data_IF_981402778609
#
_entry.id   IF_981402778609
#
_cell.length_a   1.000
_cell.length_b   1.000
_cell.length_c   1.000
_cell.angle_alpha   90.00
_cell.angle_beta   90.00
_cell.angle_gamma   90.00
#
_symmetry.space_group_name_H-M   'P 1'
#
loop_
_entity.id
_entity.type
_entity.pdbx_description
1 polymer ?
#
# COMPACT_ATOMS: atom_id res chain seq x y z
N UNK A 1 -6.99 -29.62 31.06
CA UNK A 1 -5.61 -28.34 30.76
C UNK A 1 -6.57 -27.32 30.37
N UNK A 2 -6.80 -26.81 31.47
CA UNK A 2 -7.13 -25.41 31.55
C UNK A 2 -6.10 -24.39 31.15
N UNK A 3 -6.37 -23.88 29.35
CA UNK A 3 -5.34 -23.05 29.06
C UNK A 3 -6.31 -21.30 29.52
N UNK A 4 -4.81 -20.85 30.68
CA UNK A 4 -5.30 -19.80 30.76
C UNK A 4 -5.65 -18.86 29.79
N UNK A 5 -6.42 -17.89 29.66
CA UNK A 5 -7.10 -17.07 28.45
C UNK A 5 -6.07 -16.22 28.51
N UNK A 6 -5.70 -15.92 27.47
CA UNK A 6 -4.44 -14.62 27.55
C UNK A 6 -5.11 -13.42 27.47
N UNK A 7 -4.87 -12.28 27.92
CA UNK A 7 -4.78 -11.10 27.79
C UNK A 7 -4.96 -10.43 26.37
N UNK A 8 -5.92 -10.23 25.60
CA UNK A 8 -6.04 -9.99 23.76
C UNK A 8 -6.56 -8.40 23.73
N UNK A 9 -5.50 -7.44 22.69
CA UNK A 9 -6.12 -6.52 22.97
C UNK A 9 -6.58 -6.07 21.00
N UNK A 10 -7.82 -5.80 20.50
CA UNK A 10 -8.10 -5.91 19.18
C UNK A 10 -8.20 -4.03 19.26
N UNK A 11 -7.68 -3.95 17.89
CA UNK A 11 -8.03 -2.27 17.75
C UNK A 11 -8.68 -1.79 16.04
N UNK A 12 -9.67 -1.46 15.75
CA UNK A 12 -9.89 -1.28 14.60
C UNK A 12 -9.91 -0.01 14.35
N UNK A 13 -9.29 0.67 13.49
CA UNK A 13 -8.83 2.04 12.88
C UNK A 13 -9.78 2.34 11.80
N UNK A 14 -10.72 2.96 12.04
CA UNK A 14 -11.79 3.61 10.55
C UNK A 14 -11.55 5.05 10.26
N UNK A 15 -12.05 5.31 9.33
CA UNK A 15 -11.39 6.96 8.57
C UNK A 15 -11.85 7.66 10.14
N UNK A 16 -13.21 8.16 10.67
CA UNK A 16 -13.76 8.78 11.52
C UNK A 16 -13.36 8.28 13.20
N UNK A 17 -13.51 6.74 13.71
CA UNK A 17 -13.37 6.42 14.89
C UNK A 17 -12.81 5.02 15.17
N UNK A 18 -11.78 4.98 16.11
CA UNK A 18 -11.12 3.23 15.85
C UNK A 18 -12.16 3.04 17.26
N UNK A 19 -12.23 2.15 17.45
CA UNK A 19 -12.77 1.12 18.21
C UNK A 19 -12.01 -0.03 18.81
N UNK A 20 -11.69 -0.28 20.12
CA UNK A 20 -10.70 -0.88 21.11
C UNK A 20 -11.53 -1.60 21.67
N UNK A 21 -11.35 -3.16 22.03
CA UNK A 21 -12.05 -4.09 22.36
C UNK A 21 -10.26 -5.29 23.15
N UNK A 22 -10.47 -5.07 24.71
CA UNK A 22 -9.72 -5.72 25.55
C UNK A 22 -10.66 -7.18 25.76
N UNK A 23 -10.11 -8.34 26.02
CA UNK A 23 -10.34 -9.61 26.33
C UNK A 23 -9.09 -9.72 26.92
N UNK A 24 -10.25 -9.96 28.89
CA UNK A 24 -9.62 -10.33 30.11
C UNK A 24 -8.84 -11.95 30.52
N UNK A 25 -8.35 -12.39 31.11
CA UNK A 25 -8.29 -13.89 31.40
C UNK A 25 -9.68 -14.45 31.59
N UNK A 26 -10.20 -13.51 32.61
CA UNK A 26 -11.33 -14.32 33.20
C UNK A 26 -12.55 -14.19 31.87
N UNK A 27 -12.54 -14.07 30.98
CA UNK A 27 -13.65 -13.57 29.85
C UNK A 27 -14.26 -12.90 29.79
N UNK A 28 -14.07 -11.24 30.78
CA UNK A 28 -14.41 -9.60 30.22
C UNK A 28 -14.15 -9.55 29.27
N UNK A 29 -15.48 -8.52 28.66
CA UNK A 29 -15.08 -7.51 27.37
C UNK A 29 -14.94 -6.06 28.06
N UNK A 30 -13.72 -5.45 27.62
CA UNK A 30 -14.04 -3.96 28.13
C UNK A 30 -13.57 -2.93 26.42
N UNK A 31 -14.51 -2.48 26.38
CA UNK A 31 -14.65 -2.01 25.05
C UNK A 31 -14.56 -0.07 25.14
N UNK A 32 -13.72 0.17 23.66
CA UNK A 32 -13.94 1.35 23.72
C UNK A 32 -13.83 2.51 22.20
N UNK A 33 -14.13 3.58 21.69
CA UNK A 33 -14.69 4.41 20.89
C UNK A 33 -14.17 5.27 21.21
N UNK A 34 -12.95 5.56 20.26
CA UNK A 34 -12.40 7.12 20.19
C UNK A 34 -12.79 7.74 18.85
N UNK A 35 -11.99 8.67 18.84
CA UNK A 35 -12.27 9.50 17.84
C UNK A 35 -10.88 9.65 16.81
N UNK A 36 -11.31 9.33 15.82
CA UNK A 36 -9.70 9.22 14.44
C UNK A 36 -9.20 10.45 14.36
N UNK A 37 -7.78 10.56 14.89
CA UNK A 37 -7.14 11.87 14.19
C UNK A 37 -6.59 11.72 13.11
N UNK A 38 -6.96 12.65 12.20
CA UNK A 38 -6.88 12.63 10.76
C UNK A 38 -5.27 13.12 10.58
N UNK A 39 -4.45 12.21 10.43
CA UNK A 39 -3.19 12.64 10.25
C UNK A 39 -2.11 12.13 10.89
N UNK A 40 -2.42 11.62 12.52
CA UNK A 40 -1.61 10.91 13.62
C UNK A 40 -2.81 9.99 13.87
N UNK A 41 -3.31 8.82 13.28
CA UNK A 41 -3.82 7.50 13.86
C UNK A 41 -3.40 6.83 14.69
N UNK A 42 -2.26 7.15 15.33
CA UNK A 42 -1.35 6.35 16.34
C UNK A 42 -1.99 7.33 17.58
N UNK A 43 -1.89 8.56 17.93
CA UNK A 43 -2.09 8.82 19.12
C UNK A 43 -3.88 9.04 19.97
N UNK A 44 -4.87 8.61 18.91
CA UNK A 44 -5.92 8.04 19.43
C UNK A 44 -6.07 6.87 19.48
N UNK A 45 -5.34 5.99 18.69
CA UNK A 45 -4.78 4.36 19.39
C UNK A 45 -4.34 4.54 20.45
N UNK A 46 -3.28 5.14 20.93
CA UNK A 46 -2.51 5.03 21.99
C UNK A 46 -2.95 5.35 23.66
N UNK A 47 -3.98 6.43 23.09
CA UNK A 47 -5.01 7.00 24.37
C UNK A 47 -6.34 5.93 24.41
N UNK A 48 -6.57 4.94 23.35
CA UNK A 48 -7.31 4.65 23.80
C UNK A 48 -7.01 3.00 24.18
N UNK A 49 -5.97 2.63 23.91
CA UNK A 49 -5.26 1.51 24.55
C UNK A 49 -4.88 1.66 26.11
N UNK A 50 -4.31 2.79 26.48
CA UNK A 50 -4.34 3.61 27.80
C UNK A 50 -5.66 3.28 28.65
N UNK A 51 -6.84 4.11 28.10
CA UNK A 51 -8.24 3.88 28.68
C UNK A 51 -8.47 2.48 28.93
N UNK A 52 -8.83 1.76 27.98
CA UNK A 52 -8.83 0.39 27.75
C UNK A 52 -8.29 -0.24 29.27
N UNK A 53 -7.18 -0.54 29.14
CA UNK A 53 -6.12 -0.79 30.42
C UNK A 53 -6.42 -0.89 31.39
N UNK A 54 -6.84 0.97 31.91
CA UNK A 54 -6.96 1.48 33.23
C UNK A 54 -8.31 0.58 33.36
N UNK A 55 -8.78 0.88 32.84
CA UNK A 55 -10.45 0.30 32.89
C UNK A 55 -10.45 -0.97 33.76
N UNK A 56 -9.84 -2.32 32.58
CA UNK A 56 -9.53 -3.32 32.93
C UNK A 56 -8.50 -3.72 34.46
N UNK A 57 -8.04 -2.71 34.45
CA UNK A 57 -7.15 -2.80 35.96
C UNK A 57 -5.87 -3.67 35.20
N UNK A 58 -5.60 -3.51 33.88
CA UNK A 58 -4.48 -5.09 32.96
C UNK A 58 -3.12 -3.70 32.68
N UNK A 59 -1.90 -4.01 33.29
CA UNK A 59 -0.54 -3.73 32.70
C UNK A 59 -0.47 -4.26 31.23
N UNK A 60 0.15 -2.98 30.80
CA UNK A 60 0.11 -3.33 29.30
C UNK A 60 1.00 -4.87 28.80
N UNK A 61 1.66 -5.20 30.01
CA UNK A 61 2.87 -6.35 29.82
C UNK A 61 2.36 -7.53 29.66
N UNK A 62 1.08 -7.45 30.24
CA UNK A 62 0.03 -8.39 30.19
C UNK A 62 -1.04 -9.18 29.16
N UNK A 63 -0.60 -8.00 28.04
CA UNK A 63 -1.29 -7.92 26.94
C UNK A 63 -0.09 -9.00 25.74
N UNK A 64 -1.12 -10.49 25.58
CA UNK A 64 -0.19 -11.25 24.94
C UNK A 64 -0.20 -11.00 23.63
N UNK A 65 -1.42 -10.65 22.97
CA UNK A 65 -1.94 -10.25 21.69
C UNK A 65 -2.14 -8.97 21.47
N UNK A 66 -2.43 -8.49 20.12
CA UNK A 66 -2.34 -7.58 19.24
C UNK A 66 -2.81 -7.78 18.11
N UNK A 67 -4.39 -7.29 17.91
CA UNK A 67 -5.05 -7.89 16.80
C UNK A 67 -4.82 -6.15 16.25
N UNK A 68 -4.76 -5.88 14.92
CA UNK A 68 -5.13 -4.81 14.20
C UNK A 68 -5.70 -4.96 12.98
N UNK A 69 -6.83 -3.87 12.74
CA UNK A 69 -7.39 -3.98 11.58
C UNK A 69 -7.66 -2.31 10.84
N UNK A 70 -7.56 -1.87 10.18
CA UNK A 70 -7.48 -0.56 9.72
C UNK A 70 -7.63 -0.58 8.08
N UNK A 71 -8.57 0.44 7.95
CA UNK A 71 -9.36 1.10 6.47
C UNK A 71 -8.31 1.78 5.97
N UNK A 72 -6.99 2.44 6.61
CA UNK A 72 -5.90 3.14 5.95
C UNK A 72 -5.67 3.30 4.32
N UNK A 73 -5.74 2.16 4.09
CA UNK A 73 -4.90 2.50 2.68
C UNK A 73 -6.39 2.72 2.07
N UNK A 74 -7.52 1.84 2.25
CA UNK A 74 -8.57 2.25 1.65
C UNK A 74 -8.85 3.69 1.78
N UNK A 75 -8.93 4.38 2.89
CA UNK A 75 -9.16 5.82 2.63
C UNK A 75 -8.74 6.41 2.03
N UNK A 76 -7.43 6.22 2.01
CA UNK A 76 -6.13 7.20 1.35
C UNK A 76 -6.44 7.02 -0.50
N UNK A 77 -6.92 6.24 -0.94
CA UNK A 77 -7.95 5.69 -2.21
C UNK A 77 -8.90 6.60 -2.51
N UNK A 78 -9.97 6.34 -1.73
CA UNK A 78 -11.10 6.78 -1.90
C UNK A 78 -10.78 8.58 -1.47
N UNK A 79 -10.10 9.29 -0.42
CA UNK A 79 -9.85 10.50 -1.10
C UNK A 79 -9.27 11.30 -1.39
N UNK A 80 -8.53 10.12 -2.20
CA UNK A 80 -7.26 10.62 -3.21
C UNK A 80 -6.10 11.47 -1.99
N UNK A 81 -5.74 10.88 -1.29
CA UNK A 81 -4.30 11.46 -0.10
C UNK A 81 -3.23 10.51 0.01
N UNK A 82 -2.98 9.21 -1.42
CA UNK A 82 -1.89 9.04 -1.40
C UNK A 82 -1.06 9.71 -1.98
N UNK A 83 0.42 8.83 -2.08
CA UNK A 83 1.45 8.79 -2.42
C UNK A 83 2.02 9.68 -4.02
N UNK A 84 2.50 10.43 -4.37
CA UNK A 84 2.88 11.11 -6.14
C UNK A 84 3.63 9.85 -6.69
N UNK A 85 2.14 9.24 -7.54
CA UNK A 85 2.92 7.69 -7.70
C UNK A 85 2.99 7.77 -9.66
N UNK A 86 4.47 7.07 -9.62
CA UNK A 86 4.91 7.18 -11.02
C UNK A 86 4.23 5.59 -11.88
N UNK A 87 3.75 5.31 -13.03
CA UNK A 87 4.32 3.93 -13.32
C UNK A 87 5.17 4.23 -14.76
N UNK A 88 6.06 3.18 -14.19
CA UNK A 88 6.95 2.63 -15.88
C UNK A 88 6.12 1.24 -16.36
N UNK A 89 5.82 1.41 -17.55
CA UNK A 89 5.64 0.32 -19.04
C UNK A 89 6.20 0.26 -20.18
N UNK A 90 5.62 -0.97 -20.72
CA UNK A 90 6.37 -1.21 -22.08
C UNK A 90 5.66 0.26 -22.89
N UNK A 91 6.71 0.09 -23.64
CA UNK A 91 5.79 1.60 -25.16
C UNK A 91 4.71 0.76 -25.67
N UNK A 92 4.14 1.82 -25.75
CA UNK A 92 2.56 1.67 -26.42
C UNK A 92 1.36 0.90 -25.67
N UNK A 93 1.65 1.07 -23.80
CA UNK A 93 0.74 0.73 -23.19
C UNK A 93 0.61 2.38 -22.24
N UNK A 94 1.14 2.92 -22.39
CA UNK A 94 0.56 4.57 -21.33
C UNK A 94 -0.77 4.89 -20.92
N UNK A 95 -1.65 4.51 -21.89
CA UNK A 95 -3.03 4.99 -21.71
C UNK A 95 -3.87 3.64 -21.41
N UNK A 96 -2.94 2.68 -21.04
CA UNK A 96 -3.99 1.02 -20.41
C UNK A 96 -5.02 1.56 -19.18
N UNK A 97 -4.76 2.26 -18.61
CA UNK A 97 -5.21 2.98 -17.27
C UNK A 97 -5.96 3.66 -17.66
N UNK A 98 -6.22 4.66 -19.02
CA UNK A 98 -7.30 5.16 -19.56
C UNK A 98 -8.37 4.25 -20.15
N UNK A 99 -7.60 3.58 -21.08
CA UNK A 99 -8.82 2.57 -21.51
C UNK A 99 -9.12 1.75 -20.70
N UNK A 100 -8.59 1.13 -20.29
CA UNK A 100 -9.20 0.28 -18.96
C UNK A 100 -10.32 -1.11 -19.85
N UNK A 101 -11.15 -1.37 -19.88
CA UNK A 101 -11.66 -2.51 -19.70
C UNK A 101 -12.54 -2.22 -20.56
N UNK A 102 -12.83 -1.06 -21.44
CA UNK A 102 -13.76 -0.18 -22.42
C UNK A 102 -15.75 -0.24 -21.95
N UNK A 103 -15.35 -1.01 -20.51
CA UNK A 103 -17.02 -1.15 -19.79
C UNK A 103 -17.44 0.17 -19.80
N UNK A 104 -18.54 0.62 -20.41
CA UNK A 104 -19.56 1.57 -19.84
C UNK A 104 -20.26 1.53 -18.43
N UNK A 105 -20.65 1.89 -17.99
CA UNK A 105 -21.70 1.58 -16.20
C UNK A 105 -23.02 1.73 -17.33
N UNK A 106 -23.11 2.88 -18.26
CA UNK A 106 -24.56 2.86 -18.96
C UNK A 106 -24.29 3.14 -20.22
N UNK A 107 -24.81 2.30 -21.08
CA UNK A 107 -24.42 2.30 -22.47
C UNK A 107 -24.67 3.36 -23.42
N UNK A 108 -25.54 4.26 -22.67
CA UNK A 108 -26.70 5.02 -23.41
C UNK A 108 -26.01 6.90 -23.01
N UNK A 109 -25.42 6.94 -21.76
CA UNK A 109 -25.23 8.20 -20.75
C UNK A 109 -23.42 8.83 -21.75
N UNK A 110 -24.01 9.57 -22.63
CA UNK A 110 -22.89 10.08 -23.33
C UNK A 110 -21.85 11.31 -22.31
N UNK A 111 -22.44 11.62 -21.11
CA UNK A 111 -21.85 12.42 -20.46
C UNK A 111 -21.48 11.70 -18.75
N UNK A 112 -21.15 9.65 -19.45
CA UNK A 112 -20.50 9.68 -18.23
C UNK A 112 -19.22 9.65 -18.24
N UNK A 113 -18.48 10.19 -17.14
CA UNK A 113 -17.01 10.37 -16.71
C UNK A 113 -16.92 8.94 -16.10
N UNK A 114 -15.20 8.88 -16.34
CA UNK A 114 -14.15 7.85 -15.96
C UNK A 114 -14.03 8.34 -14.54
N UNK A 115 -13.72 7.57 -13.54
CA UNK A 115 -12.73 7.73 -12.65
C UNK A 115 -11.25 8.14 -12.97
N UNK A 116 -10.99 9.08 -12.35
CA UNK A 116 -9.45 9.94 -12.73
C UNK A 116 -8.96 8.50 -12.36
N UNK A 117 -7.63 8.30 -13.28
CA UNK A 117 -6.60 7.00 -12.79
C UNK A 117 -5.65 7.73 -11.48
N UNK A 118 -5.35 6.70 -10.62
CA UNK A 118 -4.29 6.76 -9.73
C UNK A 118 -3.19 7.95 -10.16
N UNK A 119 -2.61 7.70 -11.01
CA UNK A 119 -1.32 7.81 -11.80
C UNK A 119 -1.94 9.33 -12.68
N UNK A 120 -1.08 10.01 -12.88
CA UNK A 120 -1.46 11.19 -13.70
C UNK A 120 -0.63 10.82 -15.23
N UNK A 121 -1.38 11.27 -16.60
CA UNK A 121 -0.62 10.31 -17.69
C UNK A 121 0.61 11.00 -17.67
N UNK A 122 1.25 12.17 -17.45
CA UNK A 122 2.44 12.31 -17.29
C UNK A 122 3.59 11.55 -16.64
N UNK A 123 3.32 11.38 -15.43
CA UNK A 123 3.58 10.58 -14.70
C UNK A 123 3.99 8.69 -15.34
N UNK A 124 3.48 8.54 -16.50
CA UNK A 124 3.56 7.34 -16.67
C UNK A 124 4.70 7.17 -17.66
N UNK A 125 5.50 6.68 -17.70
CA UNK A 125 6.82 6.79 -18.54
C UNK A 125 6.86 5.20 -18.86
N UNK A 126 6.99 5.43 -20.36
CA UNK A 126 7.36 4.32 -21.39
C UNK A 126 8.80 3.47 -21.50
N UNK A 127 8.93 2.49 -21.48
CA UNK A 127 10.13 1.73 -21.58
C UNK A 127 10.09 0.86 -22.83
N UNK A 128 10.98 0.83 -23.69
CA UNK A 128 11.41 0.32 -24.93
C UNK A 128 11.92 -1.54 -24.76
N UNK A 129 11.09 -2.23 -24.42
CA UNK A 129 10.68 -3.42 -24.33
C UNK A 129 9.95 -4.66 -24.70
N UNK A 130 10.13 -5.75 -24.95
CA UNK A 130 9.25 -6.63 -24.93
C UNK A 130 9.36 -8.10 -24.83
N UNK A 131 7.92 -8.84 -24.48
CA UNK A 131 8.16 -10.50 -24.24
C UNK A 131 6.98 -10.45 -24.73
N UNK A 132 6.85 -11.91 -25.35
CA UNK A 132 6.12 -12.88 -25.59
C UNK A 132 5.47 -13.40 -24.16
N UNK A 133 4.25 -13.91 -24.68
CA UNK A 133 2.96 -15.10 -23.22
C UNK A 133 3.45 -16.17 -22.72
N UNK A 134 4.87 -16.23 -23.42
CA UNK A 134 5.75 -17.87 -22.45
C UNK A 134 6.92 -17.17 -22.46
N UNK A 135 7.22 -15.53 -21.92
CA UNK A 135 8.13 -15.11 -21.43
C UNK A 135 9.11 -15.17 -22.35
N UNK A 136 9.64 -15.44 -23.33
CA UNK A 136 10.65 -15.24 -24.48
C UNK A 136 10.77 -13.53 -24.73
N UNK A 137 12.19 -13.06 -25.03
CA UNK A 137 12.46 -11.82 -25.07
C UNK A 137 12.07 -11.31 -26.66
N UNK A 138 11.37 -11.21 -27.17
CA UNK A 138 10.90 -10.27 -28.50
C UNK A 138 11.90 -9.03 -28.81
N UNK A 139 11.95 -7.98 -27.91
CA UNK A 139 12.79 -7.28 -27.80
C UNK A 139 13.65 -6.87 -26.54
N UNK A 140 14.52 -6.90 -26.49
CA UNK A 140 15.41 -6.77 -24.85
C UNK A 140 15.31 -4.98 -24.67
N UNK A 141 15.39 -4.93 -23.29
CA UNK A 141 15.09 -3.96 -22.47
C UNK A 141 16.29 -2.41 -23.12
N UNK A 142 15.84 -1.66 -23.43
CA UNK A 142 16.73 -0.07 -24.16
C UNK A 142 16.67 0.79 -22.50
N UNK A 143 18.52 0.29 -22.30
CA UNK A 143 19.02 0.78 -21.04
C UNK A 143 18.25 2.94 -21.70
N UNK A 144 18.42 2.96 -22.82
CA UNK A 144 18.30 5.02 -22.75
C UNK A 144 16.95 4.85 -22.38
N UNK A 145 15.80 4.15 -22.79
CA UNK A 145 14.20 4.66 -22.39
C UNK A 145 14.34 4.54 -21.05
N UNK A 146 15.23 3.43 -20.39
CA UNK A 146 14.75 2.94 -18.87
C UNK A 146 15.36 4.40 -18.22
N UNK A 147 16.58 5.28 -18.68
CA UNK A 147 17.40 6.01 -17.69
C UNK A 147 16.15 7.46 -18.54
N UNK A 148 16.11 7.71 -19.19
CA UNK A 148 14.77 8.53 -19.73
C UNK A 148 13.81 8.28 -18.57
N UNK A 149 13.15 7.13 -18.60
CA UNK A 149 12.15 7.24 -17.00
C UNK A 149 12.54 7.57 -16.02
N UNK A 150 13.80 7.14 -15.71
CA UNK A 150 14.12 7.02 -14.23
C UNK A 150 14.42 8.65 -14.34
N UNK A 151 15.09 9.10 -15.06
CA UNK A 151 15.37 10.96 -14.73
C UNK A 151 13.66 11.13 -15.24
N UNK A 152 12.79 11.06 -15.48
CA UNK A 152 11.69 11.76 -15.31
C UNK A 152 10.88 11.83 -14.09
N UNK A 153 10.91 10.41 -13.38
CA UNK A 153 10.54 10.12 -12.32
C UNK A 153 11.15 11.33 -11.08
N UNK A 154 12.16 11.44 -10.99
CA UNK A 154 13.11 11.72 -10.37
C UNK A 154 13.04 13.68 -10.70
N UNK A 155 12.79 13.75 -11.73
CA UNK A 155 12.24 15.18 -12.05
C UNK A 155 11.19 15.90 -11.42
N UNK A 156 9.72 15.20 -11.62
CA UNK A 156 8.65 15.09 -10.92
C UNK A 156 8.41 14.79 -9.22
N UNK A 157 9.86 14.59 -8.68
CA UNK A 157 9.67 14.74 -7.55
C UNK A 157 8.75 13.65 -6.69
N UNK A 158 8.90 12.26 -7.89
CA UNK A 158 7.59 11.13 -7.26
C UNK A 158 8.40 10.49 -5.96
N UNK A 159 7.33 10.24 -5.35
CA UNK A 159 7.18 9.20 -3.95
C UNK A 159 7.34 7.83 -3.73
N UNK A 160 6.43 7.63 -4.81
CA UNK A 160 6.46 6.01 -5.19
C UNK A 160 5.79 5.68 -6.77
N UNK A 161 6.56 4.48 -7.47
CA UNK A 161 6.61 4.37 -9.27
C UNK A 161 6.25 2.66 -8.84
N UNK A 162 5.09 2.91 -9.56
CA UNK A 162 4.51 1.05 -10.07
C UNK A 162 5.38 0.79 -11.15
N UNK A 163 6.08 -0.62 -11.08
CA UNK A 163 6.77 -0.94 -13.10
C UNK A 163 5.44 -2.25 -13.53
N UNK A 164 4.89 -2.40 -14.04
CA UNK A 164 4.43 -3.01 -14.77
C UNK A 164 4.61 -3.29 -16.05
N UNK A 165 5.31 -3.99 -16.70
CA UNK A 165 5.35 -4.18 -17.92
C UNK A 165 5.01 -5.47 -18.57
N UNK A 166 4.42 -5.53 -20.10
CA UNK A 166 3.91 -6.60 -20.52
C UNK A 166 4.81 -7.72 -20.24
N UNK A 167 3.43 -9.16 -20.00
CA UNK A 167 4.40 -10.16 -19.78
C UNK A 167 5.36 -10.38 -18.53
N UNK A 168 5.14 -9.71 -18.11
CA UNK A 168 6.32 -9.42 -16.76
C UNK A 168 5.86 -10.97 -15.92
N UNK A 169 4.74 -11.04 -16.00
CA UNK A 169 4.00 -12.08 -15.11
C UNK A 169 4.85 -13.81 -15.18
N UNK A 170 5.00 -13.81 -16.87
CA UNK A 170 5.88 -15.74 -17.34
C UNK A 170 7.42 -15.27 -17.09
N UNK A 171 8.09 -13.58 -17.36
CA UNK A 171 9.86 -13.38 -16.54
C UNK A 171 9.54 -12.07 -16.42
N UNK A 172 9.67 -11.49 -15.51
CA UNK A 172 10.04 -10.85 -14.39
C UNK A 172 11.39 -9.97 -14.84
N UNK A 173 12.59 -10.57 -15.42
CA UNK A 173 14.06 -9.80 -15.74
C UNK A 173 13.88 -8.39 -16.18
N UNK A 174 12.71 -7.92 -17.10
CA UNK A 174 13.05 -6.71 -17.30
C UNK A 174 12.43 -5.58 -16.51
N UNK A 175 11.46 -6.54 -15.62
CA UNK A 175 10.87 -5.24 -14.43
C UNK A 175 12.00 -5.26 -13.27
N UNK A 176 12.84 -6.07 -13.22
CA UNK A 176 13.48 -6.25 -12.41
C UNK A 176 15.02 -5.89 -12.69
N UNK A 177 15.52 -5.54 -14.29
CA UNK A 177 16.41 -4.81 -14.54
C UNK A 177 16.07 -3.35 -14.54
N UNK A 178 14.66 -2.58 -14.39
CA UNK A 178 14.67 -1.35 -14.06
C UNK A 178 14.18 -1.08 -12.99
N UNK A 179 13.50 -2.13 -12.21
CA UNK A 179 13.79 -2.08 -10.76
C UNK A 179 15.28 -1.78 -9.75
N UNK A 180 16.09 -2.84 -10.12
CA UNK A 180 17.46 -2.53 -10.05
C UNK A 180 18.74 -0.84 -10.20
N UNK A 181 17.92 -0.58 -11.48
CA UNK A 181 18.01 0.91 -11.50
C UNK A 181 17.40 1.60 -10.92
N UNK A 182 16.22 1.47 -10.56
CA UNK A 182 15.65 2.97 -9.84
C UNK A 182 16.16 2.71 -8.24
N UNK A 183 16.16 1.53 -7.96
CA UNK A 183 16.97 1.73 -6.56
C UNK A 183 17.97 2.04 -6.38
N UNK A 184 19.23 1.99 -7.63
CA UNK A 184 20.41 2.32 -7.04
C UNK A 184 20.52 4.09 -7.37
N UNK A 185 19.77 4.45 -8.10
CA UNK A 185 19.21 5.77 -8.37
C UNK A 185 18.75 6.81 -7.40
N UNK A 186 17.55 6.29 -7.47
CA UNK A 186 16.50 7.00 -6.25
C UNK A 186 16.63 5.88 -4.81
N UNK A 187 17.11 5.35 -4.16
CA UNK A 187 16.70 5.08 -3.27
C UNK A 187 15.63 5.17 -2.14
N UNK A 188 15.48 6.29 -2.16
CA UNK A 188 14.26 6.71 -0.75
C UNK A 188 12.85 6.54 -2.04
N UNK A 189 12.64 6.24 -2.96
CA UNK A 189 11.11 5.48 -3.86
C UNK A 189 10.69 4.72 -3.72
N UNK A 190 9.33 4.52 -2.86
CA UNK A 190 8.88 3.50 -2.90
C UNK A 190 8.71 2.27 -4.06
N UNK A 191 9.14 1.12 -4.31
CA UNK A 191 9.32 0.63 -5.79
C UNK A 191 8.45 -0.67 -5.49
N UNK A 192 6.89 -0.85 -6.29
CA UNK A 192 6.38 -2.12 -6.34
C UNK A 192 6.52 -2.36 -7.89
N UNK A 193 6.77 -3.92 -8.01
CA UNK A 193 6.70 -4.80 -9.22
C UNK A 193 5.35 -5.44 -9.32
N UNK A 194 5.38 -5.46 -10.73
CA UNK A 194 4.15 -5.82 -11.06
C UNK A 194 3.92 -7.80 -11.08
N UNK A 195 5.09 -8.24 -10.95
CA UNK A 195 5.63 -9.78 -11.31
C UNK A 195 5.84 -10.12 -9.84
N UNK A 196 5.59 -9.01 -8.57
CA UNK A 196 5.79 -9.68 -7.14
C UNK A 196 4.44 -9.27 -6.47
N UNK A 197 3.37 -8.20 -7.53
CA UNK A 197 1.95 -7.88 -6.58
C UNK A 197 1.12 -8.80 -6.86
N UNK A 198 0.99 -9.34 -8.05
CA UNK A 198 0.07 -9.87 -8.92
C UNK A 198 0.49 -10.52 -10.26
N UNK A 199 1.18 -11.78 -10.35
CA UNK A 199 1.53 -11.98 -11.15
C UNK A 199 0.83 -12.99 -12.17
N UNK A 200 0.00 -11.99 -12.26
CA UNK A 200 -1.65 -12.43 -13.47
C UNK A 200 -1.17 -12.08 -14.92
N UNK A 201 -2.18 -12.41 -15.81
CA UNK A 201 -1.82 -12.39 -17.44
C UNK A 201 -2.72 -11.37 -17.78
N UNK A 202 -3.94 -10.64 -16.84
CA UNK A 202 -4.69 -9.34 -16.98
C UNK A 202 -4.22 -7.78 -17.13
N UNK A 203 -3.78 -7.84 -17.95
CA UNK A 203 -2.69 -6.42 -17.94
C UNK A 203 -3.44 -5.35 -17.21
N UNK A 204 -4.51 -4.67 -17.59
CA UNK A 204 -5.15 -3.33 -16.65
C UNK A 204 -4.86 -4.08 -15.28
N UNK A 205 -5.64 -4.96 -14.60
CA UNK A 205 -6.04 -5.32 -13.23
C UNK A 205 -4.83 -5.42 -12.58
N UNK A 206 -3.61 -6.53 -13.53
CA UNK A 206 -2.40 -6.19 -12.78
C UNK A 206 -1.40 -4.68 -13.12
N UNK A 207 -1.82 -3.85 -13.70
CA UNK A 207 -1.13 -2.59 -13.86
C UNK A 207 -2.34 -1.54 -12.57
N UNK A 208 -3.53 -1.64 -12.71
CA UNK A 208 -4.63 -1.06 -11.41
C UNK A 208 -3.69 -1.11 -9.96
N UNK A 209 -3.84 -2.39 -9.96
CA UNK A 209 -3.34 -3.09 -8.58
C UNK A 209 -1.62 -2.95 -8.06
N UNK A 210 -0.94 -3.20 -9.07
CA UNK A 210 0.78 -2.51 -8.94
C UNK A 210 0.54 -0.71 -8.25
N UNK A 211 -0.53 -0.17 -8.85
CA UNK A 211 -0.26 1.13 -8.79
C UNK A 211 -1.24 1.60 -7.61
N UNK A 212 -2.34 0.73 -7.63
CA UNK A 212 -2.87 0.96 -6.07
C UNK A 212 -1.88 0.92 -5.06
N UNK A 213 -1.02 -0.34 -5.04
CA UNK A 213 -0.37 -0.68 -3.74
C UNK A 213 0.81 0.41 -3.68
N UNK A 214 1.63 0.92 -4.76
CA UNK A 214 2.43 1.84 -4.42
C UNK A 214 2.04 3.06 -4.02
N UNK A 215 0.83 3.46 -4.47
CA UNK A 215 0.10 4.59 -4.28
C UNK A 215 -0.28 4.42 -2.91
N UNK A 216 -0.52 3.47 -1.92
CA UNK A 216 -0.56 3.79 -0.87
C UNK A 216 0.54 3.22 0.38
N UNK A 217 1.72 2.82 -0.09
CA UNK A 217 2.89 2.13 0.18
C UNK A 217 3.45 3.11 1.13
N UNK A 218 3.65 4.02 0.96
CA UNK A 218 4.33 5.77 1.54
C UNK A 218 3.17 6.10 2.78
N UNK A 219 2.21 5.85 2.40
CA UNK A 219 1.14 5.93 3.34
C UNK A 219 0.85 4.92 4.61
N UNK A 220 0.80 3.44 4.66
CA UNK A 220 0.96 2.99 5.44
C UNK A 220 2.35 2.28 6.18
N UNK A 221 3.58 2.79 5.14
CA UNK A 221 4.97 2.66 5.75
C UNK A 221 4.82 3.63 7.18
N UNK A 222 4.45 5.06 6.72
CA UNK A 222 4.08 5.81 7.95
C UNK A 222 3.22 5.29 9.22
N UNK A 223 2.42 4.78 8.76
CA UNK A 223 1.39 4.84 10.00
C UNK A 223 2.19 3.68 10.63
N UNK A 224 2.32 2.34 10.22
CA UNK A 224 2.80 1.11 10.50
C UNK A 224 4.05 1.59 11.63
N UNK A 225 5.04 2.56 11.03
CA UNK A 225 6.30 2.90 11.75
C UNK A 225 6.20 3.41 13.14
N UNK A 226 4.96 4.62 13.57
CA UNK A 226 4.28 5.48 14.01
C UNK A 226 3.73 4.44 15.34
N UNK A 227 3.39 3.41 14.14
CA UNK A 227 2.26 2.62 15.76
C UNK A 227 3.60 1.75 16.28
N UNK A 228 4.39 1.35 15.02
CA UNK A 228 5.58 0.14 15.80
C UNK A 228 6.55 1.09 17.08
N UNK A 229 7.00 2.14 16.89
CA UNK A 229 7.39 3.47 17.90
C UNK A 229 6.92 3.17 18.77
N UNK A 230 5.43 3.18 19.02
CA UNK A 230 4.70 3.46 20.28
C UNK A 230 4.66 2.19 20.63
N UNK A 231 4.21 1.43 20.19
CA UNK A 231 3.80 0.25 21.04
C UNK A 231 5.14 -0.79 21.68
N UNK A 232 6.45 -0.14 20.94
CA UNK A 232 7.64 -0.58 21.55
C UNK A 232 8.08 0.30 22.87
N UNK A 233 7.56 1.84 22.90
CA UNK A 233 7.61 2.63 24.08
C UNK A 233 6.46 2.78 25.60
N UNK A 234 5.58 1.52 25.05
CA UNK A 234 4.69 1.41 26.21
C UNK A 234 4.36 -0.22 26.60
N UNK A 235 5.74 -0.96 26.04
CA UNK A 235 5.84 -1.93 26.35
C UNK A 235 7.43 -1.80 27.46
N UNK A 236 7.08 -2.07 28.76
CA UNK A 236 8.34 -2.20 29.52
C UNK A 236 9.62 -3.37 29.30
N UNK A 237 10.41 -2.43 29.10
CA UNK A 237 11.78 -3.39 28.52
C UNK A 237 11.85 -4.82 28.95
N UNK A 238 12.28 -5.56 28.51
CA UNK A 238 12.80 -7.19 29.58
C UNK A 238 14.14 -6.96 29.99
N UNK A 239 14.83 -5.43 30.22
CA UNK A 239 15.78 -5.18 30.96
C UNK A 239 16.01 -4.56 32.45
N UNK A 240 15.27 -5.10 33.14
CA UNK A 240 14.89 -4.46 34.83
C UNK A 240 14.30 -5.74 35.11
#
# INVERSE_FOLDING_TARGET
MNGELACRLGVDVGGTFTDLVLLTPDGSLVTRKVLSTSGNYAEAIFSGIADVLQEASVAGGDVKELIHGTTVATNAIIERRGARTGLVTTEGFRDLLEIGRLRLMRLYDMDQERPAPLVRRRWRFEVAERLNHHGEVIRPLDRDTAERAIAGIASENLEAVAVCLIHAYANPKHEQAVAASIRQRLPQVYLTLSSEVLPEIREFERTSTTVANAYVMPVLDRYLSTLETCLLYTSPSPRD
#
